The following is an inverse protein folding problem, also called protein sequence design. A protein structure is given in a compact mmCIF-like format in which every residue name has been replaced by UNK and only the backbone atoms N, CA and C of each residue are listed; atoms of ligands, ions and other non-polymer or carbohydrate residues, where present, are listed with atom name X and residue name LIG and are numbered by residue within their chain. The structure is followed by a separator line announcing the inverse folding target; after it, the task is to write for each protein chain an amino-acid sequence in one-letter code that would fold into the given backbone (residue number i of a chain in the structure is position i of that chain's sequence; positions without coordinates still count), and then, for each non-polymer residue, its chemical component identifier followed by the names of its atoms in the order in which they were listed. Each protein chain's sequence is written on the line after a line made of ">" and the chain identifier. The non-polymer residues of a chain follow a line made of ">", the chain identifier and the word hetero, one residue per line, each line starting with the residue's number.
data_IF_336585466221
#
_entry.id   IF_336585466221
#
_cell.length_a   1.000
_cell.length_b   1.000
_cell.length_c   1.000
_cell.angle_alpha   90.00
_cell.angle_beta   90.00
_cell.angle_gamma   90.00
#
_symmetry.space_group_name_H-M   'P 1'
#
loop_
_entity.id
_entity.type
_entity.pdbx_description
1 polymer ?
#
# COMPACT_ATOMS: atom_id res chain seq x y z
N UNK A 1 -2.15 -2.33 2.14
CA UNK A 1 -1.54 -0.94 1.67
C UNK A 1 -0.79 -1.04 0.76
N UNK A 2 -0.78 -0.10 -0.41
CA UNK A 2 -0.61 -0.06 -1.90
C UNK A 2 0.51 1.49 -1.98
N UNK A 3 1.61 1.01 -1.98
CA UNK A 3 2.55 2.00 -2.65
C UNK A 3 2.90 1.43 -4.33
N UNK A 4 2.56 2.76 -5.13
CA UNK A 4 2.86 2.60 -6.93
C UNK A 4 4.03 3.53 -6.86
N UNK A 5 5.08 3.38 -7.32
CA UNK A 5 6.20 3.89 -7.54
C UNK A 5 6.42 4.96 -9.03
N UNK A 6 6.85 5.68 -9.08
CA UNK A 6 7.14 6.50 -10.08
C UNK A 6 6.59 6.38 -11.86
N UNK A 7 7.56 4.97 -12.00
CA UNK A 7 7.03 3.69 -12.78
C UNK A 7 5.79 3.56 -13.32
N UNK A 8 4.73 3.70 -12.41
CA UNK A 8 3.56 3.05 -12.40
C UNK A 8 3.57 1.89 -11.78
N UNK A 9 4.78 1.13 -11.14
CA UNK A 9 4.73 -0.24 -10.31
C UNK A 9 4.40 -0.20 -9.33
N UNK A 10 3.62 -1.49 -8.41
CA UNK A 10 3.71 -1.35 -7.27
C UNK A 10 5.57 -1.72 -6.82
N UNK A 11 5.62 -1.17 -5.89
CA UNK A 11 6.82 -1.27 -4.76
C UNK A 11 6.92 -2.48 -4.32
N UNK A 12 7.41 -3.29 -4.12
CA UNK A 12 7.77 -4.64 -3.91
C UNK A 12 6.80 -5.44 -3.54
N UNK A 13 6.23 -5.98 -4.27
CA UNK A 13 5.00 -6.79 -4.90
C UNK A 13 4.54 -7.74 -3.94
N UNK A 14 4.13 -7.75 -2.83
CA UNK A 14 4.05 -8.84 -2.00
C UNK A 14 2.83 -10.31 -2.91
N UNK A 15 2.14 -9.77 -3.67
CA UNK A 15 1.00 -10.33 -3.89
C UNK A 15 -0.17 -9.78 -4.72
N UNK A 16 -1.32 -10.48 -4.63
CA UNK A 16 -2.65 -9.97 -5.18
C UNK A 16 -3.73 -10.49 -4.87
N UNK A 17 -4.78 -9.68 -4.07
CA UNK A 17 -5.58 -10.36 -3.06
C UNK A 17 -7.16 -9.36 -4.21
N UNK A 18 -8.21 -11.00 -4.46
CA UNK A 18 -9.00 -10.48 -5.58
C UNK A 18 -10.09 -10.63 -4.35
N UNK A 19 -11.20 -8.83 -4.97
CA UNK A 19 -12.48 -8.87 -4.39
C UNK A 19 -13.43 -8.51 -5.14
N UNK A 20 -14.56 -9.66 -5.90
CA UNK A 20 -15.31 -9.67 -6.77
C UNK A 20 -14.68 -10.05 -8.19
N UNK A 21 -14.67 -8.98 -8.93
CA UNK A 21 -14.05 -9.34 -10.41
C UNK A 21 -12.94 -8.16 -10.45
N UNK A 22 -12.58 -7.46 -9.02
CA UNK A 22 -11.50 -6.54 -9.25
C UNK A 22 -9.95 -7.46 -8.59
N UNK A 23 -8.89 -7.37 -9.06
CA UNK A 23 -7.51 -7.73 -8.63
C UNK A 23 -7.26 -6.30 -7.85
N UNK A 24 -6.10 -6.54 -6.45
CA UNK A 24 -5.65 -5.32 -5.65
C UNK A 24 -4.19 -6.06 -5.79
N UNK A 25 -3.01 -5.61 -6.24
CA UNK A 25 -1.99 -5.68 -5.89
C UNK A 25 -1.44 -4.81 -4.65
N UNK A 26 -0.80 -5.78 -3.79
CA UNK A 26 -0.38 -4.80 -2.79
C UNK A 26 1.18 -5.18 -1.89
N UNK A 27 1.82 -4.40 -1.57
CA UNK A 27 3.04 -4.53 -1.08
C UNK A 27 3.08 -4.58 0.92
N UNK A 28 2.11 -4.78 1.36
CA UNK A 28 1.85 -4.46 2.76
C UNK A 28 0.00 -5.33 3.20
N UNK A 29 0.14 -6.19 3.46
CA UNK A 29 -1.69 -6.42 4.19
C UNK A 29 -1.68 -6.75 5.75
N UNK A 30 -2.34 -6.00 6.47
CA UNK A 30 -2.11 -6.25 8.04
C UNK A 30 -3.75 -6.86 8.24
N UNK A 31 -4.02 -7.85 9.25
CA UNK A 31 -5.11 -7.80 10.06
C UNK A 31 -5.11 -7.36 11.38
N UNK A 32 -6.01 -6.70 11.36
CA UNK A 32 -6.51 -5.67 12.76
C UNK A 32 -7.37 -6.21 13.26
N UNK A 33 -7.95 -6.06 14.80
CA UNK A 33 -9.44 -6.85 15.48
C UNK A 33 -9.59 -5.65 16.00
N UNK A 34 -10.39 -4.52 15.32
CA UNK A 34 -10.95 -3.52 15.57
C UNK A 34 -12.13 -3.36 17.08
N UNK A 35 -11.74 -3.00 18.20
CA UNK A 35 -12.35 -2.81 19.01
C UNK A 35 -13.73 -1.52 18.83
N UNK A 36 -13.28 -0.83 18.34
CA UNK A 36 -14.39 0.70 18.31
C UNK A 36 -13.98 1.27 19.52
N UNK A 37 -12.11 1.66 19.12
CA UNK A 37 -11.05 2.64 19.46
C UNK A 37 -10.08 2.88 18.43
N UNK A 38 -9.62 3.88 18.92
CA UNK A 38 -8.34 4.08 18.08
C UNK A 38 -7.12 3.27 18.17
N UNK A 39 -6.85 3.28 17.18
CA UNK A 39 -5.63 1.91 16.57
C UNK A 39 -4.55 2.54 16.09
N UNK A 40 -3.62 2.50 16.70
CA UNK A 40 -1.93 3.06 15.72
C UNK A 40 -1.43 2.14 14.92
N UNK A 41 -1.81 1.85 13.82
CA UNK A 41 -0.92 0.70 13.02
C UNK A 41 0.33 1.44 12.43
N UNK A 42 1.77 0.45 12.44
CA UNK A 42 2.72 0.58 11.90
C UNK A 42 3.13 -0.30 11.28
N UNK A 43 3.42 0.16 9.96
CA UNK A 43 3.78 -1.46 9.00
C UNK A 43 4.95 -0.84 8.33
N UNK A 44 5.72 -1.62 8.02
CA UNK A 44 7.04 -1.33 7.45
C UNK A 44 6.82 -2.28 5.73
N UNK A 45 7.72 -1.11 4.97
CA UNK A 45 8.07 -2.26 3.29
C UNK A 45 9.48 -1.51 3.22
N UNK A 46 10.10 -2.81 2.16
CA UNK A 46 11.49 -3.39 2.61
C UNK A 46 11.15 -3.09 0.79
N UNK A 47 12.35 -2.75 0.05
CA UNK A 47 13.01 -2.98 -1.41
C UNK A 47 14.21 -3.05 -1.35
N UNK A 48 14.22 -4.31 -2.18
CA UNK A 48 15.91 -4.74 -1.91
C UNK A 48 16.47 -3.72 -3.12
N UNK A 49 15.69 -3.66 -4.29
CA UNK A 49 16.23 -2.51 -5.23
C UNK A 49 16.49 -1.34 -4.80
N UNK A 50 17.34 -0.46 -5.92
CA UNK A 50 17.16 1.24 -5.50
C UNK A 50 15.88 1.66 -5.68
N UNK A 51 15.60 2.29 -5.13
CA UNK A 51 14.03 3.43 -5.19
C UNK A 51 14.63 4.41 -6.61
N UNK A 52 13.48 4.47 -6.98
CA UNK A 52 13.54 5.86 -8.89
C UNK A 52 13.30 6.67 -7.41
N UNK A 53 14.25 8.20 -8.10
CA UNK A 53 13.74 9.29 -7.58
C UNK A 53 11.94 9.56 -8.58
N UNK A 54 11.55 10.04 -8.34
CA UNK A 54 9.87 10.89 -8.37
C UNK A 54 8.90 10.70 -7.24
N UNK A 55 7.41 10.51 -8.07
CA UNK A 55 6.41 10.48 -6.94
C UNK A 55 6.05 8.95 -6.40
N UNK A 56 6.25 8.48 -5.30
CA UNK A 56 5.40 7.75 -4.54
C UNK A 56 4.38 8.04 -4.05
N UNK A 57 3.24 7.40 -4.31
CA UNK A 57 1.43 7.24 -4.11
C UNK A 57 1.11 6.04 -3.19
N UNK A 58 1.18 6.73 -1.92
CA UNK A 58 0.59 5.87 -1.17
C UNK A 58 -0.92 5.62 -0.90
N UNK A 59 -1.31 4.40 -1.29
CA UNK A 59 -2.86 4.08 -0.80
C UNK A 59 -3.15 2.86 0.18
N UNK A 60 -4.14 3.35 1.20
CA UNK A 60 -4.51 2.30 2.22
C UNK A 60 -6.22 1.90 1.46
N UNK A 61 -6.29 0.91 1.65
CA UNK A 61 -7.47 0.08 1.78
C UNK A 61 -7.94 -0.76 2.92
N UNK A 62 -9.26 -1.04 3.41
CA UNK A 62 -10.31 -1.81 3.84
C UNK A 62 -10.79 -2.59 2.16
N UNK A 63 -11.05 -3.73 2.76
CA UNK A 63 -11.07 -5.06 1.20
C UNK A 63 -10.98 -3.49 -0.59
N UNK A 64 -11.93 -3.57 -0.96
CA UNK A 64 -12.09 -2.76 -2.30
C UNK A 64 -12.12 -1.39 -1.73
N UNK A 65 -12.23 -0.93 -0.55
CA UNK A 65 -12.44 0.54 -0.37
C UNK A 65 -11.49 0.75 -0.08
N UNK A 66 -11.20 2.25 -0.64
CA UNK A 66 -10.03 3.30 -0.09
C UNK A 66 -10.02 3.78 0.43
N UNK A 67 -9.32 4.10 1.88
CA UNK A 67 -9.63 4.99 3.61
C UNK A 67 -8.68 6.18 3.03
N UNK A 68 -7.81 5.82 2.35
CA UNK A 68 -7.41 7.01 2.39
C UNK A 68 -5.77 7.18 0.98
N UNK A 69 -5.11 8.32 0.60
CA UNK A 69 -3.85 8.08 0.12
C UNK A 69 -3.30 9.53 0.18
N UNK A 70 -1.61 9.28 0.18
CA UNK A 70 -0.82 10.34 0.38
C UNK A 70 0.55 10.02 -0.77
N UNK A 71 1.12 11.09 -1.31
CA UNK A 71 2.29 11.01 -1.93
C UNK A 71 3.72 11.28 -1.14
N UNK A 72 4.27 11.10 -1.51
CA UNK A 72 5.88 11.22 -0.91
C UNK A 72 6.44 11.39 -2.35
N UNK A 73 7.46 12.67 -2.59
CA UNK A 73 8.37 12.69 -3.41
C UNK A 73 10.03 12.32 -2.76
N UNK A 74 10.67 11.22 -3.73
CA UNK A 74 11.96 11.35 -3.42
C UNK A 74 13.17 12.04 -4.70
N UNK A 75 13.89 12.57 -4.22
CA UNK A 75 14.48 13.79 -4.83
C UNK A 75 16.13 13.11 -5.01
#
# INVERSE_FOLDING_TARGET
>A
MQIIGPDGNVVSDQGAVKFGDSLLIYNSKATVNFQNEAMHICVSVYEEDTLKKGTYNVNVYEEQRRLGSTEIVLK
#
